data_IF_735772301566
#
_entry.id   IF_735772301566
#
_cell.length_a   1.000
_cell.length_b   1.000
_cell.length_c   1.000
_cell.angle_alpha   90.00
_cell.angle_beta   90.00
_cell.angle_gamma   90.00
#
_symmetry.space_group_name_H-M   'P 1'
#
loop_
_entity.id
_entity.type
_entity.pdbx_description
1 polymer ?
#
# COMPACT_ATOMS: atom_id res chain seq x y z
N UNK A 1 17.28 7.04 -28.68
CA UNK A 1 17.90 8.36 -28.86
C UNK A 1 19.21 7.79 -27.61
N UNK A 2 20.41 7.06 -28.28
CA UNK A 2 21.13 6.65 -26.91
C UNK A 2 22.21 7.65 -26.59
N UNK A 3 22.57 8.18 -25.21
CA UNK A 3 23.42 8.79 -24.96
C UNK A 3 24.90 8.44 -25.33
N UNK A 4 25.80 9.01 -25.72
CA UNK A 4 27.57 8.88 -26.05
C UNK A 4 28.09 10.06 -24.95
N UNK A 5 28.78 9.23 -24.24
CA UNK A 5 28.97 7.80 -23.39
C UNK A 5 27.76 7.56 -22.78
N UNK A 6 28.18 6.27 -22.87
CA UNK A 6 26.80 4.90 -22.99
C UNK A 6 27.05 5.74 -21.51
N UNK A 7 24.71 5.49 -20.80
CA UNK A 7 24.74 6.87 -19.41
C UNK A 7 24.65 5.05 -18.54
N UNK A 8 25.23 5.36 -16.86
CA UNK A 8 25.12 4.47 -16.15
C UNK A 8 23.53 4.91 -15.75
N UNK A 9 22.64 4.06 -15.12
CA UNK A 9 21.67 4.34 -14.28
C UNK A 9 21.68 3.93 -13.23
N UNK A 10 21.45 4.24 -11.85
CA UNK A 10 21.51 4.27 -10.51
C UNK A 10 20.40 4.81 -10.02
N UNK A 11 20.16 4.37 -8.59
CA UNK A 11 18.70 4.42 -7.79
C UNK A 11 18.98 4.94 -6.69
N UNK A 12 18.31 6.17 -6.56
CA UNK A 12 18.33 7.12 -5.29
C UNK A 12 17.10 7.11 -4.41
N UNK A 13 17.36 7.49 -3.11
CA UNK A 13 16.17 7.65 -2.22
C UNK A 13 16.92 9.22 -0.99
N UNK A 14 16.31 9.63 -0.88
CA UNK A 14 16.48 11.25 -0.62
C UNK A 14 18.07 11.61 -0.85
N UNK A 15 18.68 11.65 -2.32
CA UNK A 15 19.74 11.94 -2.47
C UNK A 15 20.70 10.97 -1.72
N UNK A 16 20.39 9.78 -1.34
CA UNK A 16 21.37 8.99 -1.17
C UNK A 16 21.72 7.62 -2.03
N UNK A 17 22.70 7.25 -2.68
CA UNK A 17 22.52 6.03 -3.37
C UNK A 17 21.98 4.57 -2.73
N UNK A 18 21.38 4.08 -3.39
CA UNK A 18 20.78 2.65 -3.46
C UNK A 18 21.59 1.42 -3.71
N UNK A 19 21.55 2.08 -5.37
CA UNK A 19 22.20 0.73 -5.93
C UNK A 19 22.69 1.35 -7.58
N UNK A 20 24.41 0.88 -7.58
CA UNK A 20 24.82 1.15 -8.58
C UNK A 20 25.48 0.18 -9.43
N UNK A 21 24.87 -0.75 -9.49
CA UNK A 21 24.97 -2.04 -9.93
C UNK A 21 24.48 -2.41 -11.41
N UNK A 22 24.97 -2.64 -12.28
CA UNK A 22 24.19 -2.29 -13.73
C UNK A 22 23.69 -3.73 -13.74
N UNK A 23 22.72 -4.12 -14.05
CA UNK A 23 22.43 -5.38 -14.64
C UNK A 23 23.49 -5.77 -15.97
N UNK A 24 24.31 -6.50 -15.65
CA UNK A 24 24.73 -7.22 -16.79
C UNK A 24 24.38 -6.98 -18.42
N UNK A 25 25.36 -6.90 -19.10
CA UNK A 25 24.99 -6.13 -20.31
C UNK A 25 23.59 -6.48 -21.42
N UNK A 26 22.41 -5.86 -21.21
CA UNK A 26 21.42 -5.46 -22.06
C UNK A 26 22.28 -4.65 -23.50
N UNK A 27 21.82 -5.08 -24.42
CA UNK A 27 22.19 -4.74 -26.06
C UNK A 27 23.11 -3.34 -25.56
N UNK A 28 23.73 -3.41 -26.74
CA UNK A 28 24.69 -2.15 -27.44
C UNK A 28 23.90 -0.89 -27.04
N UNK A 29 22.05 -0.88 -27.31
CA UNK A 29 21.08 0.00 -27.26
C UNK A 29 20.36 0.00 -25.97
N UNK A 30 20.37 -0.61 -24.86
CA UNK A 30 19.41 -0.85 -23.64
C UNK A 30 20.25 -1.08 -22.58
N UNK A 31 20.42 0.18 -21.86
CA UNK A 31 21.65 -0.13 -20.27
C UNK A 31 19.97 0.08 -18.86
N UNK A 32 20.02 -0.99 -18.20
CA UNK A 32 19.24 -0.96 -17.28
C UNK A 32 20.14 -1.48 -15.92
N UNK A 33 19.18 -1.36 -15.19
CA UNK A 33 19.45 -1.54 -13.65
C UNK A 33 18.14 -1.49 -13.08
N UNK A 34 18.05 -3.23 -12.09
CA UNK A 34 17.05 -3.50 -11.36
C UNK A 34 17.28 -3.20 -10.15
N UNK A 35 16.82 -2.09 -9.42
CA UNK A 35 16.54 -2.31 -7.94
C UNK A 35 15.58 -3.46 -7.04
N UNK A 36 16.13 -4.32 -6.82
CA UNK A 36 15.49 -5.45 -5.54
C UNK A 36 15.40 -4.89 -4.59
N UNK A 37 14.30 -4.42 -3.63
CA UNK A 37 14.19 -4.14 -2.33
C UNK A 37 13.26 -5.17 -1.24
N UNK A 38 14.28 -6.22 -0.47
CA UNK A 38 14.01 -7.79 -0.09
C UNK A 38 13.57 -7.15 0.92
N UNK A 39 13.45 -6.50 1.90
CA UNK A 39 12.79 -6.03 3.62
C UNK A 39 12.26 -4.93 3.18
N UNK A 40 11.10 -4.69 2.40
CA UNK A 40 10.26 -3.46 3.24
C UNK A 40 8.84 -3.30 4.50
N UNK A 41 9.76 -2.51 5.17
CA UNK A 41 8.65 -2.48 6.28
C UNK A 41 7.86 -0.93 5.50
N UNK A 42 6.37 -1.17 7.09
CA UNK A 42 5.48 -0.25 6.95
C UNK A 42 6.57 1.35 7.10
N UNK A 43 7.51 1.70 7.52
CA UNK A 43 8.11 2.68 7.38
C UNK A 43 8.69 3.30 6.11
N UNK A 44 8.21 2.51 5.13
CA UNK A 44 8.37 2.48 3.91
C UNK A 44 7.76 2.93 3.07
N UNK A 45 6.28 3.27 3.35
CA UNK A 45 5.11 3.48 2.47
C UNK A 45 5.09 5.02 2.45
N UNK A 46 4.97 5.31 0.77
CA UNK A 46 5.12 6.24 -0.07
C UNK A 46 6.21 6.77 -0.31
N UNK A 47 7.56 6.41 0.47
CA UNK A 47 9.13 6.20 0.36
C UNK A 47 9.02 6.54 -1.53
N UNK A 48 9.88 7.69 -2.36
CA UNK A 48 9.95 7.67 -3.12
C UNK A 48 11.17 7.50 -3.71
N UNK A 49 11.38 6.82 -4.95
CA UNK A 49 12.84 6.14 -5.09
C UNK A 49 12.72 6.44 -6.59
N UNK A 50 14.26 6.98 -6.94
CA UNK A 50 14.44 7.70 -8.21
C UNK A 50 15.73 7.37 -8.77
N UNK A 51 14.86 6.87 -9.82
CA UNK A 51 16.02 6.51 -11.38
C UNK A 51 17.32 7.31 -11.67
N UNK A 52 18.09 7.27 -11.78
CA UNK A 52 18.95 8.50 -12.53
C UNK A 52 19.27 7.70 -13.51
N UNK A 53 19.63 8.64 -14.58
CA UNK A 53 20.43 8.16 -15.96
C UNK A 53 21.45 9.15 -15.98
N UNK A 54 22.66 8.99 -16.18
CA UNK A 54 24.26 9.66 -16.54
C UNK A 54 24.66 9.23 -17.47
N UNK A 55 25.32 10.17 -18.26
CA UNK A 55 26.35 9.60 -18.90
C UNK A 55 27.57 10.97 -19.43
N UNK A 56 27.46 12.03 -18.42
CA UNK A 56 28.63 13.08 -17.85
C UNK A 56 28.57 13.85 -16.84
N UNK A 57 29.34 13.92 -16.33
CA UNK A 57 29.47 14.76 -14.72
C UNK A 57 29.14 16.47 -15.56
N UNK A 58 28.89 16.81 -16.54
CA UNK A 58 28.78 17.96 -17.13
C UNK A 58 27.21 18.45 -17.33
N UNK A 59 26.62 17.25 -17.68
CA UNK A 59 25.09 17.37 -17.58
C UNK A 59 24.37 17.12 -16.49
N UNK A 60 23.08 17.65 -16.73
CA UNK A 60 22.35 16.85 -15.23
C UNK A 60 22.01 15.88 -15.51
N UNK A 61 21.59 14.53 -14.87
CA UNK A 61 21.40 13.63 -15.21
C UNK A 61 19.86 13.63 -15.38
N UNK A 62 19.35 12.79 -16.46
CA UNK A 62 17.80 12.20 -16.65
C UNK A 62 17.42 11.35 -14.98
N UNK A 63 15.93 11.63 -14.78
CA UNK A 63 15.89 11.27 -13.51
C UNK A 63 14.19 10.89 -13.83
N UNK A 64 13.49 9.59 -12.86
CA UNK A 64 12.00 9.10 -13.15
C UNK A 64 11.99 8.80 -11.63
N UNK A 65 10.85 8.99 -10.89
CA UNK A 65 10.74 8.30 -9.94
C UNK A 65 9.24 7.42 -9.73
N UNK A 66 9.33 6.75 -8.76
CA UNK A 66 8.60 5.92 -8.08
C UNK A 66 8.04 5.97 -7.01
N UNK A 67 7.14 6.04 -6.42
CA UNK A 67 6.41 5.73 -5.21
C UNK A 67 6.06 4.48 -4.95
N UNK A 68 6.80 3.64 -3.34
CA UNK A 68 6.18 2.75 -2.79
C UNK A 68 5.20 2.62 -2.83
N UNK A 69 4.20 2.30 -3.44
CA UNK A 69 2.37 2.32 -2.42
C UNK A 69 2.26 0.29 -2.52
N UNK A 70 2.06 0.03 -0.85
CA UNK A 70 2.12 -1.20 -0.05
C UNK A 70 1.18 -1.38 0.93
N UNK A 71 0.21 -2.46 0.70
CA UNK A 71 -0.79 -2.73 1.17
C UNK A 71 -0.41 -3.80 2.38
N UNK A 72 -1.14 -3.81 3.48
CA UNK A 72 -0.58 -4.52 4.97
C UNK A 72 -2.23 -4.67 5.65
N UNK A 73 -2.36 -6.03 6.00
CA UNK A 73 -3.24 -6.48 6.50
C UNK A 73 -3.35 -5.30 8.35
N UNK A 74 -4.45 -5.38 8.86
CA UNK A 74 -4.83 -4.84 10.33
C UNK A 74 -3.30 -5.35 10.97
N UNK A 75 -3.14 -4.24 11.91
CA UNK A 75 -2.21 -4.42 13.41
C UNK A 75 -3.38 -5.19 14.36
N UNK A 76 -4.48 -4.26 14.34
CA UNK A 76 -4.87 -5.15 15.73
C UNK A 76 -6.15 -5.16 15.31
N UNK A 77 -7.17 -5.78 15.69
CA UNK A 77 -8.73 -6.15 15.48
C UNK A 77 -9.46 -6.32 16.96
N UNK A 78 -10.27 -5.20 17.40
CA UNK A 78 -10.99 -5.84 18.63
C UNK A 78 -12.49 -5.51 18.49
N UNK A 79 -13.32 -5.93 19.28
CA UNK A 79 -14.72 -5.47 19.74
C UNK A 79 -14.55 -5.27 20.33
N UNK A 80 -15.45 -3.66 20.67
CA UNK A 80 -15.84 -3.04 22.12
C UNK A 80 -17.52 -2.87 22.09
N UNK A 81 -17.99 -2.60 23.23
CA UNK A 81 -19.34 -2.26 23.41
C UNK A 81 -19.14 -2.40 24.92
N UNK A 82 -20.71 -2.37 25.66
CA UNK A 82 -21.52 -2.38 26.66
C UNK A 82 -21.96 -3.89 26.98
N UNK A 83 -21.30 -4.52 28.24
CA UNK A 83 -21.75 -5.94 28.06
C UNK A 83 -23.01 -5.65 29.40
N UNK A 84 -23.57 -4.90 29.58
CA UNK A 84 -24.93 -5.05 30.70
C UNK A 84 -25.98 -4.52 30.15
N UNK A 85 -26.79 -4.70 29.08
CA UNK A 85 -28.53 -4.29 28.89
C UNK A 85 -28.80 -4.21 30.78
N UNK A 86 -29.31 -3.38 30.45
CA UNK A 86 -29.64 -2.44 32.08
C UNK A 86 -31.34 -3.29 32.61
N UNK A 87 -31.42 -4.00 32.35
CA UNK A 87 -33.24 -5.27 32.51
C UNK A 87 -33.53 -5.89 31.29
N UNK A 88 -34.54 -6.68 31.74
CA UNK A 88 -35.05 -7.37 30.26
C UNK A 88 -35.54 -6.49 29.19
N UNK A 89 -34.62 -7.04 28.04
CA UNK A 89 -35.71 -6.15 27.16
C UNK A 89 -34.09 -5.28 26.65
N UNK A 90 -33.16 -5.31 27.11
CA UNK A 90 -32.40 -4.68 27.01
C UNK A 90 -30.97 -4.36 25.69
N UNK A 91 -30.49 -3.81 25.05
CA UNK A 91 -29.92 -3.81 23.66
C UNK A 91 -28.13 -4.09 24.20
N UNK A 92 -27.84 -4.56 23.10
CA UNK A 92 -25.85 -4.32 22.75
C UNK A 92 -25.80 -3.57 21.92
N UNK A 93 -24.49 -2.88 22.16
CA UNK A 93 -24.04 -2.02 21.67
C UNK A 93 -22.54 -2.62 21.07
N UNK A 94 -22.50 -3.39 20.24
CA UNK A 94 -21.14 -3.57 20.05
C UNK A 94 -20.19 -2.87 18.85
N UNK A 95 -19.13 -2.42 18.83
CA UNK A 95 -18.03 -1.75 17.20
C UNK A 95 -17.09 -2.63 17.40
N UNK A 96 -16.89 -3.11 16.22
CA UNK A 96 -15.78 -3.58 15.41
C UNK A 96 -14.63 -2.52 15.14
N UNK A 97 -13.76 -2.18 15.39
CA UNK A 97 -12.37 -1.48 15.32
C UNK A 97 -11.31 -2.52 14.89
N UNK A 98 -10.94 -2.40 13.20
CA UNK A 98 -9.83 -2.51 13.22
C UNK A 98 -8.43 -1.68 12.98
N UNK A 99 -7.26 -1.70 13.20
CA UNK A 99 -6.48 -0.44 13.20
C UNK A 99 -5.22 -0.94 12.37
N UNK A 100 -4.51 0.21 11.97
CA UNK A 100 -3.64 -0.26 10.80
C UNK A 100 -3.35 -1.02 9.62
N UNK A 101 -4.59 -0.87 8.66
CA UNK A 101 -4.61 -2.00 7.57
C UNK A 101 -4.52 -0.54 6.46
N UNK A 102 -3.94 -1.26 5.77
CA UNK A 102 -3.88 -0.23 3.99
C UNK A 102 -4.03 -1.62 2.74
N UNK A 103 -5.20 -0.87 2.03
CA UNK A 103 -6.50 -0.07 2.28
C UNK A 103 -7.39 -0.64 3.41
N UNK A 104 -7.98 0.53 4.33
CA UNK A 104 -9.27 0.12 4.81
C UNK A 104 -9.70 -1.11 5.29
N UNK A 105 -9.79 -2.04 6.31
CA UNK A 105 -10.40 -3.46 6.01
C UNK A 105 -11.66 -3.08 6.30
N UNK A 106 -12.33 -4.29 5.38
CA UNK A 106 -13.94 -4.45 5.26
C UNK A 106 -14.28 -5.31 6.37
N UNK A 107 -14.53 -4.78 7.26
CA UNK A 107 -15.61 -5.35 8.19
C UNK A 107 -16.88 -6.00 8.55
N UNK A 108 -17.01 -7.19 9.11
CA UNK A 108 -18.18 -7.91 8.47
C UNK A 108 -18.43 -8.73 9.75
N UNK A 109 -19.84 -8.30 10.52
CA UNK A 109 -20.72 -9.21 11.42
C UNK A 109 -21.36 -10.39 11.20
N UNK A 110 -21.25 -11.33 12.24
CA UNK A 110 -22.03 -12.24 11.76
C UNK A 110 -22.57 -13.32 13.01
N UNK A 111 -23.63 -14.23 12.54
CA UNK A 111 -24.09 -14.66 13.98
C UNK A 111 -24.95 -15.66 13.58
N UNK A 112 -24.11 -16.73 14.31
CA UNK A 112 -25.05 -18.14 13.54
C UNK A 112 -24.72 -18.43 11.90
N UNK A 113 -23.71 -18.25 11.77
CA UNK A 113 -23.30 -17.86 9.87
C UNK A 113 -24.17 -17.03 8.99
N UNK A 114 -24.98 -15.99 9.60
CA UNK A 114 -25.78 -15.43 8.93
C UNK A 114 -24.54 -14.15 8.79
N UNK A 115 -24.89 -13.40 7.50
CA UNK A 115 -24.00 -12.21 7.66
C UNK A 115 -25.05 -11.00 7.76
N UNK A 116 -24.79 -10.76 9.02
CA UNK A 116 -25.49 -9.25 9.35
C UNK A 116 -25.84 -7.53 8.25
N UNK A 117 -26.51 -7.56 8.24
CA UNK A 117 -26.33 -6.52 7.19
C UNK A 117 -26.00 -5.53 8.40
N UNK A 118 -25.54 -3.42 7.39
CA UNK A 118 -25.31 -2.91 8.64
C UNK A 118 -26.57 -1.92 8.69
N UNK A 119 -27.22 -2.00 8.68
CA UNK A 119 -28.51 -1.64 9.45
C UNK A 119 -28.60 -1.98 10.55
N UNK A 120 -29.03 -1.12 11.67
CA UNK A 120 -29.39 -0.82 13.30
C UNK A 120 -30.29 -2.16 13.56
N UNK A 121 -29.54 -3.39 13.46
CA UNK A 121 -30.49 -4.59 13.62
C UNK A 121 -30.44 -4.67 14.75
N UNK A 122 -31.65 -4.17 15.74
CA UNK A 122 -31.53 -4.25 17.09
C UNK A 122 -31.52 -5.57 17.63
N UNK A 123 -30.45 -6.10 18.18
CA UNK A 123 -30.83 -7.35 18.97
C UNK A 123 -31.62 -7.47 19.81
N UNK A 124 -32.75 -8.22 20.01
CA UNK A 124 -33.56 -8.50 21.10
C UNK A 124 -33.20 -9.71 21.57
N UNK A 125 -32.91 -10.08 22.57
CA UNK A 125 -32.51 -10.96 23.08
C UNK A 125 -33.93 -12.02 23.84
N UNK A 126 -34.22 -13.07 22.27
CA UNK A 126 -35.15 -14.04 22.91
C UNK A 126 -34.78 -15.05 23.63
N UNK A 127 -34.93 -15.05 25.06
CA UNK A 127 -34.86 -15.97 25.77
C UNK A 127 -32.93 -16.60 25.94
N UNK A 128 -32.05 -16.52 27.12
CA UNK A 128 -30.76 -16.46 27.77
C UNK A 128 -30.30 -17.89 26.89
N UNK A 129 -30.02 -17.58 25.95
CA UNK A 129 -28.41 -18.43 25.08
C UNK A 129 -27.43 -17.02 25.61
N UNK A 130 -25.93 -18.02 25.57
CA UNK A 130 -24.87 -17.08 25.19
C UNK A 130 -25.44 -16.60 23.56
N UNK A 131 -24.97 -15.46 23.14
CA UNK A 131 -24.89 -14.92 21.65
C UNK A 131 -23.59 -15.30 21.28
N UNK A 132 -23.23 -16.05 20.25
CA UNK A 132 -22.35 -16.23 19.67
C UNK A 132 -21.91 -15.46 18.59
N UNK A 133 -21.53 -13.86 18.58
CA UNK A 133 -21.07 -13.28 17.33
C UNK A 133 -19.39 -13.28 16.95
N UNK A 134 -19.68 -13.99 15.54
CA UNK A 134 -18.60 -13.77 15.15
C UNK A 134 -18.11 -12.61 14.22
N UNK A 135 -16.87 -11.95 14.30
CA UNK A 135 -15.90 -11.26 13.63
C UNK A 135 -15.50 -11.55 12.14
N UNK A 136 -15.10 -11.24 11.16
CA UNK A 136 -14.29 -11.99 9.94
C UNK A 136 -13.71 -10.39 9.47
N UNK A 137 -12.77 -10.33 8.79
CA UNK A 137 -12.29 -9.44 7.90
C UNK A 137 -11.73 -9.36 7.06
N UNK A 138 -11.58 -9.17 5.49
CA UNK A 138 -11.33 -9.54 4.05
C UNK A 138 -9.97 -8.63 3.71
N UNK A 139 -8.72 -8.90 3.90
CA UNK A 139 -7.66 -8.09 3.37
C UNK A 139 -7.74 -8.05 2.06
N UNK A 140 -7.92 -7.18 0.81
CA UNK A 140 -7.90 -7.35 -0.14
C UNK A 140 -6.47 -6.36 -1.05
N UNK A 141 -5.42 -7.17 -1.43
CA UNK A 141 -4.23 -5.82 -1.40
C UNK A 141 -4.48 -5.30 -2.86
N UNK A 142 -4.00 -4.38 -2.66
CA UNK A 142 -3.66 -3.86 -4.38
C UNK A 142 -3.53 -4.29 -5.31
N UNK A 143 -3.83 -4.39 -6.42
CA UNK A 143 -3.12 -5.01 -7.60
C UNK A 143 -2.29 -3.54 -7.90
N UNK A 144 -1.12 -4.38 -8.61
CA UNK A 144 -0.22 -2.84 -8.53
C UNK A 144 -0.53 -2.73 -10.11
N UNK A 145 -0.76 -1.04 -9.70
CA UNK A 145 -0.87 -0.40 -10.87
C UNK A 145 0.03 0.58 -11.72
N UNK A 146 0.24 -0.03 -12.89
CA UNK A 146 1.39 -0.01 -14.12
C UNK A 146 1.48 1.61 -13.61
N UNK A 147 3.05 2.14 -13.53
CA UNK A 147 3.28 3.33 -13.70
C UNK A 147 2.72 3.83 -14.51
N UNK A 148 2.24 5.39 -14.37
CA UNK A 148 2.19 6.40 -15.52
C UNK A 148 3.44 6.15 -16.43
N UNK A 149 3.18 6.01 -17.97
CA UNK A 149 4.82 6.76 -18.96
C UNK A 149 5.59 7.81 -17.77
N UNK A 150 6.77 7.60 -18.23
CA UNK A 150 7.20 8.87 -17.87
C UNK A 150 7.32 10.56 -18.99
N UNK A 151 6.45 11.41 -18.38
CA UNK A 151 6.15 12.34 -18.53
C UNK A 151 7.65 12.97 -19.20
N UNK A 152 7.69 13.02 -20.64
CA UNK A 152 8.42 13.90 -21.58
C UNK A 152 9.02 14.84 -20.88
N UNK A 153 9.78 15.85 -20.59
CA UNK A 153 10.36 16.95 -20.40
C UNK A 153 10.46 17.53 -21.42
N UNK A 154 9.01 19.20 -21.99
CA UNK A 154 9.27 19.91 -22.91
C UNK A 154 9.75 20.99 -22.58
N UNK A 155 11.00 20.67 -23.83
CA UNK A 155 11.77 21.48 -23.65
C UNK A 155 11.11 22.46 -24.79
N UNK A 156 10.51 23.84 -24.04
CA UNK A 156 10.21 25.07 -25.06
C UNK A 156 11.46 25.46 -25.03
N UNK A 157 11.94 25.93 -26.41
CA UNK A 157 12.98 26.18 -27.06
C UNK A 157 12.22 28.20 -27.16
N UNK A 158 12.63 29.19 -26.03
CA UNK A 158 12.25 30.42 -26.52
C UNK A 158 12.81 30.65 -27.05
N UNK A 159 12.14 31.48 -28.43
CA UNK A 159 12.86 31.87 -29.60
C UNK A 159 13.82 33.53 -29.30
#
# INVERSE_FOLDING_TARGET
MTGRPQPKVTWWHEGALLDDLSDGEKSEEVVANTLTLPNLSRQHLYRVITCRAANSNLTQPLHTSITIDMSFPPLEVRITGNQSPMGEGGTYTLECQATGSKPPAALSWWMDGLLMTPTHDQLRPSRLSPISLNFSYVFVPATNHPNPPPTTPTSTLAS
#
